data_IF_304982005833
#
_entry.id   IF_304982005833
#
_cell.length_a   1.000
_cell.length_b   1.000
_cell.length_c   1.000
_cell.angle_alpha   90.00
_cell.angle_beta   90.00
_cell.angle_gamma   90.00
#
_symmetry.space_group_name_H-M   'P 1'
#
loop_
_entity.id
_entity.type
_entity.pdbx_description
1 polymer ?
#
# COMPACT_ATOMS: atom_id res chain seq x y z
N UNK A 1 -23.54 -24.82 -12.62
CA UNK A 1 -23.81 -24.46 -11.43
C UNK A 1 -22.80 -23.49 -10.49
N UNK A 2 -22.82 -22.74 -9.58
CA UNK A 2 -22.10 -21.52 -9.28
C UNK A 2 -20.79 -21.26 -9.93
N UNK A 3 -19.87 -22.52 -9.36
CA UNK A 3 -18.57 -22.65 -9.36
C UNK A 3 -18.12 -23.20 -10.76
N UNK A 4 -18.90 -23.72 -11.72
CA UNK A 4 -19.25 -23.54 -13.29
C UNK A 4 -19.73 -22.48 -14.36
N UNK A 5 -19.83 -21.57 -13.36
CA UNK A 5 -20.09 -20.06 -14.48
C UNK A 5 -19.18 -18.85 -13.62
N UNK A 6 -18.51 -19.34 -12.73
CA UNK A 6 -17.32 -18.89 -12.57
C UNK A 6 -16.05 -18.87 -13.17
N UNK A 7 -16.09 -20.04 -13.50
CA UNK A 7 -14.82 -21.29 -14.62
C UNK A 7 -15.24 -19.95 -15.41
N UNK A 8 -16.26 -20.22 -16.35
CA UNK A 8 -17.05 -20.06 -17.37
C UNK A 8 -16.19 -18.75 -17.73
N UNK A 9 -16.56 -17.93 -16.65
CA UNK A 9 -16.50 -16.13 -16.65
C UNK A 9 -15.00 -15.79 -16.45
N UNK A 10 -13.75 -16.85 -16.65
CA UNK A 10 -12.23 -16.87 -15.83
C UNK A 10 -12.08 -16.64 -14.56
N UNK A 11 -13.20 -16.78 -13.42
CA UNK A 11 -12.95 -16.35 -12.21
C UNK A 11 -12.90 -17.57 -11.38
N UNK A 12 -11.68 -17.59 -10.46
CA UNK A 12 -11.67 -18.46 -9.24
C UNK A 12 -12.86 -18.99 -8.37
N UNK A 13 -13.01 -20.19 -8.18
CA UNK A 13 -14.53 -20.25 -7.13
C UNK A 13 -13.85 -20.31 -6.11
N UNK A 14 -14.08 -20.00 -4.94
CA UNK A 14 -13.53 -20.02 -3.68
C UNK A 14 -15.31 -19.99 -2.52
N UNK A 15 -15.01 -20.86 -1.51
CA UNK A 15 -15.91 -21.23 -0.80
C UNK A 15 -15.51 -21.25 0.76
N UNK A 16 -16.52 -20.75 1.85
CA UNK A 16 -16.27 -21.08 3.43
C UNK A 16 -16.65 -22.07 3.91
N UNK A 17 -16.14 -23.61 3.86
CA UNK A 17 -17.07 -24.45 4.56
C UNK A 17 -17.05 -24.26 6.35
N UNK A 18 -18.17 -24.59 6.92
CA UNK A 18 -18.39 -23.87 8.30
C UNK A 18 -19.02 -25.87 8.78
N UNK A 19 -18.33 -27.18 8.24
CA UNK A 19 -17.98 -28.04 8.58
C UNK A 19 -17.56 -29.17 7.84
N UNK A 20 -17.09 -30.08 8.42
CA UNK A 20 -15.95 -30.87 7.77
C UNK A 20 -16.71 -31.99 6.57
N UNK A 21 -17.67 -31.72 6.46
CA UNK A 21 -18.88 -32.92 5.31
C UNK A 21 -18.58 -31.42 4.12
N UNK A 22 -19.03 -30.11 4.53
CA UNK A 22 -18.60 -29.11 3.80
C UNK A 22 -17.57 -28.94 3.23
N UNK A 23 -16.37 -29.24 3.91
CA UNK A 23 -14.86 -29.72 3.31
C UNK A 23 -14.90 -30.32 2.45
N UNK A 24 -15.28 -31.32 2.34
CA UNK A 24 -14.85 -32.71 1.46
C UNK A 24 -16.18 -32.37 0.06
N UNK A 25 -17.32 -31.48 0.29
CA UNK A 25 -17.69 -31.03 -1.01
C UNK A 25 -16.83 -30.28 -1.60
N UNK A 26 -16.26 -29.71 -0.99
CA UNK A 26 -15.64 -28.43 -1.84
C UNK A 26 -14.50 -28.67 -2.49
N UNK A 27 -13.67 -30.00 -2.00
CA UNK A 27 -12.87 -30.65 -2.82
C UNK A 27 -13.27 -31.79 -4.13
N UNK A 28 -14.48 -32.35 -3.52
CA UNK A 28 -14.88 -32.60 -4.65
C UNK A 28 -15.55 -31.90 -5.73
N UNK A 29 -15.81 -30.33 -5.57
CA UNK A 29 -16.12 -29.41 -6.83
C UNK A 29 -14.72 -28.98 -7.06
N UNK A 30 -13.45 -29.24 -6.68
CA UNK A 30 -12.47 -29.13 -7.28
C UNK A 30 -11.91 -27.44 -6.71
N UNK A 31 -12.30 -27.07 -6.02
CA UNK A 31 -11.87 -25.81 -5.51
C UNK A 31 -10.02 -25.77 -5.55
N UNK A 32 -9.56 -24.52 -5.74
CA UNK A 32 -8.51 -24.71 -5.62
C UNK A 32 -7.42 -23.87 -4.35
N UNK A 33 -8.42 -23.37 -3.22
CA UNK A 33 -8.17 -23.19 -2.30
C UNK A 33 -9.65 -23.25 -1.13
N UNK A 34 -9.66 -22.57 0.41
CA UNK A 34 -10.42 -22.29 0.84
C UNK A 34 -10.21 -21.16 1.69
N UNK A 35 -11.79 -20.47 2.03
CA UNK A 35 -11.83 -19.38 2.73
C UNK A 35 -11.91 -19.70 4.10
N UNK A 36 -11.71 -19.50 5.09
CA UNK A 36 -12.07 -19.56 6.09
C UNK A 36 -12.78 -18.55 7.23
N UNK A 37 -13.68 -18.67 7.75
CA UNK A 37 -14.34 -17.33 8.42
C UNK A 37 -13.67 -17.02 9.77
N UNK A 38 -14.11 -15.78 10.29
CA UNK A 38 -13.61 -15.66 11.77
C UNK A 38 -14.25 -16.40 12.46
N UNK A 39 -15.59 -17.39 12.02
CA UNK A 39 -15.88 -17.98 12.97
C UNK A 39 -15.20 -19.55 13.34
N UNK A 40 -14.42 -19.22 12.46
CA UNK A 40 -13.97 -21.08 12.70
C UNK A 40 -12.71 -21.41 12.62
N UNK A 41 -11.74 -20.14 13.13
CA UNK A 41 -10.22 -19.80 13.50
C UNK A 41 -9.87 -20.81 14.60
N UNK A 42 -10.60 -20.92 15.89
CA UNK A 42 -10.88 -21.82 16.98
C UNK A 42 -11.11 -23.24 16.83
N UNK A 43 -11.74 -23.87 15.67
CA UNK A 43 -12.43 -24.86 15.55
C UNK A 43 -11.47 -26.08 14.51
N UNK A 44 -10.81 -26.83 15.78
CA UNK A 44 -9.85 -27.43 15.03
C UNK A 44 -10.67 -28.76 14.13
N UNK A 45 -11.44 -29.45 14.18
CA UNK A 45 -11.64 -30.47 13.27
C UNK A 45 -12.13 -29.33 11.58
N UNK A 46 -12.27 -28.74 11.39
CA UNK A 46 -12.45 -28.03 10.35
C UNK A 46 -10.96 -27.41 9.90
N UNK A 47 -10.21 -27.29 10.49
CA UNK A 47 -8.51 -26.84 10.63
C UNK A 47 -7.96 -27.86 9.84
N UNK A 48 -8.60 -29.08 10.48
CA UNK A 48 -7.17 -30.23 10.28
C UNK A 48 -7.80 -30.66 8.80
N UNK A 49 -8.69 -30.77 8.49
CA UNK A 49 -9.62 -31.64 7.39
C UNK A 49 -9.06 -30.96 6.12
N UNK A 50 -9.14 -28.97 6.53
CA UNK A 50 -8.97 -28.45 5.53
C UNK A 50 -7.04 -28.50 5.12
N UNK A 51 -6.29 -28.96 6.39
CA UNK A 51 -4.68 -29.23 6.25
C UNK A 51 -4.73 -30.24 5.64
N UNK A 52 -4.96 -31.26 5.73
CA UNK A 52 -4.99 -32.71 4.63
C UNK A 52 -5.02 -32.47 3.31
N UNK A 53 -5.76 -31.44 3.00
CA UNK A 53 -5.87 -31.27 1.59
C UNK A 53 -4.97 -30.91 0.71
N UNK A 54 -3.48 -30.15 1.74
CA UNK A 54 -2.36 -29.23 1.47
C UNK A 54 -2.96 -28.21 0.41
N UNK A 55 -3.82 -27.92 0.61
CA UNK A 55 -4.99 -26.56 -0.51
C UNK A 55 -4.42 -24.84 0.02
N UNK A 56 -4.42 -24.16 -0.43
CA UNK A 56 -4.14 -22.60 -0.09
C UNK A 56 -5.18 -22.29 0.77
N UNK A 57 -5.06 -21.52 2.03
CA UNK A 57 -6.18 -20.93 2.83
C UNK A 57 -6.13 -19.78 2.69
N UNK A 58 -6.91 -18.59 2.87
CA UNK A 58 -7.42 -17.77 3.37
C UNK A 58 -7.97 -17.31 4.47
N UNK A 59 -7.67 -16.99 5.59
CA UNK A 59 -7.63 -17.10 6.94
C UNK A 59 -8.27 -15.84 7.76
N UNK A 60 -9.59 -15.07 7.89
CA UNK A 60 -9.88 -13.84 8.48
C UNK A 60 -10.09 -14.39 9.74
N UNK A 61 -9.22 -13.21 10.93
CA UNK A 61 -9.38 -13.36 12.19
C UNK A 61 -9.81 -12.79 13.08
N UNK A 62 -10.84 -12.07 12.38
CA UNK A 62 -11.81 -11.10 13.55
C UNK A 62 -11.79 -12.11 15.27
N UNK A 63 -12.14 -11.94 16.08
CA UNK A 63 -12.73 -12.08 17.45
C UNK A 63 -11.51 -12.85 17.85
N UNK A 64 -10.44 -13.01 17.44
CA UNK A 64 -9.10 -13.78 18.23
C UNK A 64 -8.24 -13.05 18.06
N UNK A 65 -7.47 -13.89 19.57
CA UNK A 65 -6.18 -13.56 19.73
C UNK A 65 -4.85 -14.00 18.84
N UNK A 66 -3.70 -13.29 18.60
CA UNK A 66 -2.50 -13.41 18.17
C UNK A 66 -2.07 -14.88 18.45
N UNK A 67 -2.51 -15.67 20.06
CA UNK A 67 -2.28 -17.06 20.00
C UNK A 67 -3.12 -18.25 19.48
N UNK A 68 -3.86 -17.76 19.06
CA UNK A 68 -5.04 -18.79 18.41
C UNK A 68 -5.22 -18.56 17.06
N UNK A 69 -4.86 -17.06 16.52
CA UNK A 69 -4.35 -17.46 15.16
C UNK A 69 -3.31 -17.88 14.88
N UNK A 70 -2.36 -17.99 15.39
CA UNK A 70 -0.70 -18.76 15.09
C UNK A 70 -1.33 -19.93 15.49
N UNK A 71 -1.97 -20.51 16.59
CA UNK A 71 -2.77 -21.93 16.62
C UNK A 71 -2.89 -22.67 14.72
N UNK A 72 -4.25 -21.63 14.35
CA UNK A 72 -4.74 -21.80 12.98
C UNK A 72 -3.83 -22.03 12.32
N UNK A 73 -2.97 -20.88 12.46
CA UNK A 73 -2.12 -21.31 10.99
C UNK A 73 -0.71 -22.60 11.15
N UNK A 74 -0.70 -22.35 12.41
CA UNK A 74 0.42 -23.78 12.55
C UNK A 74 -0.15 -25.01 12.22
N UNK A 75 -1.52 -25.48 12.64
CA UNK A 75 -2.46 -26.43 12.10
C UNK A 75 -2.52 -26.69 10.43
N UNK A 76 -2.81 -25.33 9.74
CA UNK A 76 -3.20 -25.40 8.52
C UNK A 76 -1.27 -25.87 7.53
N UNK A 77 -0.13 -25.32 8.21
CA UNK A 77 1.12 -25.51 7.98
C UNK A 77 1.69 -26.90 7.82
N UNK A 78 1.02 -27.11 8.64
CA UNK A 78 1.82 -29.03 9.38
C UNK A 78 1.06 -29.75 8.22
N UNK A 79 -0.10 -29.19 7.52
CA UNK A 79 -0.50 -30.42 6.15
C UNK A 79 -0.35 -29.82 5.24
N UNK A 80 0.64 -28.82 5.20
CA UNK A 80 1.68 -28.33 3.76
C UNK A 80 0.37 -27.11 3.00
N UNK A 81 -0.41 -26.20 3.94
CA UNK A 81 -0.90 -25.34 3.07
C UNK A 81 -0.60 -24.12 3.67
N UNK A 82 -0.53 -23.20 2.29
CA UNK A 82 -0.67 -22.07 2.08
C UNK A 82 -1.14 -20.82 2.90
N UNK A 83 -0.81 -20.54 3.67
CA UNK A 83 -1.89 -19.22 4.53
C UNK A 83 -1.59 -17.85 4.17
N UNK A 84 -2.83 -17.18 3.93
CA UNK A 84 -3.04 -16.08 3.90
C UNK A 84 -3.97 -15.36 5.33
N UNK A 85 -3.54 -14.37 6.04
CA UNK A 85 -4.40 -13.97 6.86
C UNK A 85 -5.44 -12.60 6.36
N UNK A 86 -6.29 -12.27 6.99
CA UNK A 86 -7.09 -11.15 7.06
C UNK A 86 -7.91 -10.62 7.97
N UNK A 87 -7.29 -9.33 8.04
CA UNK A 87 -7.93 -8.27 9.59
C UNK A 87 -8.76 -8.51 9.34
N UNK A 88 -10.20 -8.68 10.38
CA UNK A 88 -11.47 -8.49 10.05
C UNK A 88 -12.09 -8.41 11.58
N UNK A 89 -13.00 -7.16 11.50
CA UNK A 89 -13.72 -7.01 12.44
C UNK A 89 -15.65 -7.57 12.26
N UNK A 90 -15.92 -8.52 13.20
CA UNK A 90 -17.01 -9.32 12.57
C UNK A 90 -18.54 -8.48 13.08
N UNK A 91 -18.49 -7.12 12.74
CA UNK A 91 -19.54 -6.27 12.95
C UNK A 91 -20.34 -6.02 11.99
N UNK A 92 -21.63 -5.94 11.35
CA UNK A 92 -22.04 -6.14 9.84
C UNK A 92 -23.39 -4.98 10.06
N UNK A 93 -23.43 -3.51 9.88
CA UNK A 93 -21.94 -2.88 9.35
C UNK A 93 -20.91 -2.74 10.01
N UNK A 94 -19.97 -2.13 10.37
CA UNK A 94 -19.11 -2.42 11.36
C UNK A 94 -18.66 -0.52 11.28
N UNK A 95 -18.80 0.14 12.02
CA UNK A 95 -18.30 1.74 11.79
C UNK A 95 -16.89 1.79 11.58
N UNK A 96 -16.59 2.47 10.72
CA UNK A 96 -14.89 2.94 10.39
C UNK A 96 -14.35 2.98 11.37
N UNK A 97 -14.58 3.56 12.87
CA UNK A 97 -13.48 4.05 13.73
C UNK A 97 -13.37 2.27 14.43
N UNK A 98 -14.20 1.53 13.81
CA UNK A 98 -14.11 0.13 15.26
C UNK A 98 -13.36 -0.85 13.89
N UNK A 99 -13.02 -0.11 12.33
CA UNK A 99 -12.43 -1.05 11.51
C UNK A 99 -11.00 -1.52 12.13
N UNK A 100 -10.37 -0.42 12.70
CA UNK A 100 -8.97 -0.62 13.18
C UNK A 100 -7.49 -1.27 12.55
N UNK A 101 -7.99 -0.28 11.20
CA UNK A 101 -7.03 -1.05 9.81
C UNK A 101 -5.43 -0.98 10.17
N UNK A 102 -5.07 -0.21 11.47
CA UNK A 102 -4.10 0.00 11.43
C UNK A 102 -3.11 -1.32 12.27
N UNK A 103 -3.81 -2.33 13.08
CA UNK A 103 -3.75 -3.54 12.70
C UNK A 103 -3.51 -4.42 11.32
N UNK A 104 -3.58 -4.25 10.10
CA UNK A 104 -2.93 -4.55 9.28
C UNK A 104 -1.18 -4.66 9.14
N UNK A 105 -0.70 -3.51 9.63
CA UNK A 105 1.02 -3.66 9.45
C UNK A 105 1.46 -4.62 10.50
N UNK A 106 0.53 -4.43 11.76
CA UNK A 106 1.07 -5.73 13.18
C UNK A 106 1.23 -6.55 13.01
N UNK A 107 0.26 -7.15 12.24
CA UNK A 107 0.17 -8.23 11.65
C UNK A 107 1.18 -8.47 10.29
N UNK A 108 1.22 -7.88 9.86
CA UNK A 108 3.00 -8.07 9.07
C UNK A 108 4.10 -8.06 9.49
N UNK A 109 4.12 -7.56 10.47
CA UNK A 109 5.38 -7.47 11.86
C UNK A 109 5.55 -9.09 12.51
N UNK A 110 3.96 -9.61 12.75
CA UNK A 110 4.04 -10.55 13.65
C UNK A 110 3.93 -11.87 12.79
N UNK A 111 3.51 -11.88 11.83
CA UNK A 111 3.22 -12.65 10.71
C UNK A 111 4.06 -12.16 9.00
N UNK A 112 5.51 -12.39 9.42
CA UNK A 112 6.66 -11.70 8.20
C UNK A 112 6.42 -12.41 6.73
N UNK A 113 6.29 -13.79 7.11
CA UNK A 113 6.30 -14.71 5.93
C UNK A 113 4.53 -14.73 5.67
N UNK A 114 4.09 -14.30 6.16
CA UNK A 114 2.25 -14.65 6.02
C UNK A 114 1.87 -13.00 4.99
N UNK A 115 0.81 -13.63 3.81
CA UNK A 115 0.23 -12.43 2.80
C UNK A 115 -0.74 -12.22 3.75
N UNK A 116 -1.12 -10.46 4.07
CA UNK A 116 -2.06 -10.17 4.90
C UNK A 116 -2.66 -8.90 3.81
N UNK A 117 -4.15 -9.52 4.44
CA UNK A 117 -5.42 -8.75 3.61
C UNK A 117 -6.29 -8.30 4.88
N UNK A 118 -7.19 -7.22 4.25
CA UNK A 118 -8.67 -7.38 4.97
C UNK A 118 -10.05 -8.21 4.80
N UNK A 119 -10.69 -8.56 5.91
CA UNK A 119 -12.21 -9.05 5.02
C UNK A 119 -12.38 -8.04 5.64
N UNK A 120 -13.71 -6.98 4.78
CA UNK A 120 -14.17 -5.57 5.18
C UNK A 120 -15.59 -5.98 5.76
N UNK A 121 -16.03 -5.47 6.81
CA UNK A 121 -17.38 -5.14 6.70
C UNK A 121 -18.37 -3.93 7.07
N UNK A 122 -17.00 -3.24 7.01
CA UNK A 122 -17.55 -1.36 6.91
C UNK A 122 -18.65 -0.90 5.37
N UNK A 123 -19.53 0.36 5.65
CA UNK A 123 -19.63 0.87 4.50
C UNK A 123 -19.10 1.55 3.72
N UNK A 124 -19.35 1.03 2.57
CA UNK A 124 -18.53 2.00 1.15
C UNK A 124 -17.04 0.95 0.86
N UNK A 125 -15.89 1.87 0.52
CA UNK A 125 -15.07 0.85 -0.14
C UNK A 125 -13.72 1.58 0.88
N UNK A 126 -13.90 2.83 1.31
CA UNK A 126 -12.60 3.66 1.92
C UNK A 126 -11.75 2.79 2.81
N UNK A 127 -12.25 2.32 3.97
CA UNK A 127 -11.39 1.09 4.79
C UNK A 127 -10.84 -0.05 3.73
N UNK A 128 -10.92 -0.26 2.86
CA UNK A 128 -10.76 -1.51 1.81
C UNK A 128 -9.36 -0.84 1.46
N UNK A 129 -9.49 0.07 0.55
CA UNK A 129 -9.05 1.16 0.12
C UNK A 129 -7.72 1.46 0.97
N UNK A 130 -7.82 2.27 1.75
CA UNK A 130 -7.03 2.63 2.92
C UNK A 130 -5.83 1.38 3.66
N UNK A 131 -6.41 0.06 3.50
CA UNK A 131 -5.87 -0.84 3.88
C UNK A 131 -4.87 -1.83 2.65
N UNK A 132 -5.16 -1.22 1.74
CA UNK A 132 -4.20 -1.22 0.65
C UNK A 132 -3.17 -0.58 0.52
N UNK A 133 -3.50 0.86 1.10
CA UNK A 133 -2.12 1.83 1.46
C UNK A 133 -1.45 1.48 2.53
N UNK A 134 -2.04 0.31 3.51
CA UNK A 134 -1.34 -0.08 4.73
C UNK A 134 -0.25 -1.18 4.18
N UNK A 135 -0.59 -2.01 2.58
CA UNK A 135 -0.14 -3.35 2.79
C UNK A 135 -1.02 -4.61 2.59
N UNK A 136 -2.39 -3.67 2.73
CA UNK A 136 -3.09 -5.60 2.43
C UNK A 136 -2.91 -6.01 1.10
N UNK A 137 -2.53 -7.12 0.88
CA UNK A 137 -2.89 -7.81 -0.34
C UNK A 137 -3.73 -8.47 -0.98
N UNK A 138 -4.66 -8.53 0.08
CA UNK A 138 -5.82 -9.12 -0.36
C UNK A 138 -6.84 -8.65 0.85
N UNK A 139 -8.20 -8.09 -0.54
CA UNK A 139 -9.15 -7.24 -0.09
C UNK A 139 -10.35 -8.39 -0.60
N UNK A 140 -11.52 -8.36 0.68
CA UNK A 140 -12.21 -8.66 0.87
C UNK A 140 -13.49 -7.88 1.46
N UNK A 141 -14.88 -8.00 0.90
CA UNK A 141 -15.77 -7.36 0.57
C UNK A 141 -16.91 -8.16 -0.07
N UNK A 142 -18.09 -7.81 0.53
CA UNK A 142 -19.74 -8.56 0.70
C UNK A 142 -19.93 -7.60 -0.57
N UNK A 143 -20.42 -8.57 -1.49
CA UNK A 143 -20.93 -7.75 -2.86
C UNK A 143 -22.74 -7.90 -3.36
N UNK A 144 -23.67 -7.33 -3.48
CA UNK A 144 -24.94 -7.34 -3.98
C UNK A 144 -24.89 -7.15 -5.76
N UNK A 145 -25.84 -7.37 -6.33
CA UNK A 145 -26.45 -6.86 -7.59
C UNK A 145 -27.17 -5.63 -7.16
N UNK A 146 -27.91 -5.67 -6.45
CA UNK A 146 -28.75 -4.68 -5.73
C UNK A 146 -28.72 -4.92 -4.28
N UNK A 147 -28.95 -3.66 -3.68
CA UNK A 147 -28.76 -3.60 -2.11
C UNK A 147 -30.08 -3.49 -1.71
N UNK A 148 -31.42 -3.42 -2.80
CA UNK A 148 -32.37 -3.66 -2.14
C UNK A 148 -33.09 -5.09 -1.83
N UNK A 149 -32.54 -6.10 -2.33
CA UNK A 149 -32.98 -7.49 -2.41
C UNK A 149 -32.59 -7.89 -0.72
N UNK A 150 -33.80 -8.82 -0.17
CA UNK A 150 -33.23 -9.26 1.01
C UNK A 150 -32.45 -9.66 1.55
N UNK A 151 -31.70 -9.18 2.61
CA UNK A 151 -30.49 -10.38 3.30
C UNK A 151 -30.07 -9.51 4.49
N UNK A 152 -29.29 -10.47 5.51
CA UNK A 152 -28.95 -9.65 6.51
C UNK A 152 -27.26 -9.42 6.50
N UNK A 153 -26.78 -9.81 5.20
CA UNK A 153 -25.19 -8.82 4.93
C UNK A 153 -25.41 -7.85 3.96
N UNK A 154 -26.70 -7.23 3.47
CA UNK A 154 -26.93 -6.39 2.12
C UNK A 154 -26.44 -4.86 2.88
N UNK A 155 -26.51 -4.44 4.39
CA UNK A 155 -25.83 -3.05 4.94
C UNK A 155 -24.11 -3.08 4.46
N UNK A 156 -23.58 -3.95 4.25
CA UNK A 156 -22.45 -4.19 4.04
C UNK A 156 -21.61 -4.75 2.40
N UNK A 157 -22.83 -5.10 2.16
CA UNK A 157 -22.50 -5.38 0.77
C UNK A 157 -22.08 -4.28 -0.65
N UNK A 158 -21.10 -3.93 -1.50
CA UNK A 158 -20.95 -3.06 -2.49
C UNK A 158 -21.99 -3.86 -3.54
N UNK A 159 -22.27 -2.83 -4.43
CA UNK A 159 -22.64 -2.61 -5.84
C UNK A 159 -21.49 -2.68 -7.04
N UNK A 160 -21.82 -3.15 -8.03
CA UNK A 160 -21.06 -3.31 -9.50
C UNK A 160 -20.26 -1.79 -9.39
N UNK A 161 -21.26 -0.83 -9.51
CA UNK A 161 -19.92 0.18 -9.30
C UNK A 161 -18.87 0.54 -8.74
N UNK A 162 -19.66 0.42 -7.15
CA UNK A 162 -18.30 -0.01 -6.07
C UNK A 162 -17.27 -0.75 -5.88
N UNK A 163 -17.49 -1.91 -6.81
CA UNK A 163 -16.80 -3.13 -6.98
C UNK A 163 -15.86 -2.48 -7.81
N UNK A 164 -15.94 -2.13 -8.85
CA UNK A 164 -15.42 -1.10 -9.90
C UNK A 164 -14.17 -0.36 -9.68
N UNK A 165 -14.90 0.84 -8.34
CA UNK A 165 -14.15 1.36 -8.06
C UNK A 165 -13.35 1.17 -6.65
N UNK A 166 -13.50 0.05 -6.04
CA UNK A 166 -12.27 -0.58 -5.65
C UNK A 166 -11.54 -1.41 -6.01
N UNK A 167 -11.67 -2.02 -7.33
CA UNK A 167 -10.62 -2.86 -7.87
C UNK A 167 -9.61 -1.23 -8.34
N UNK A 168 -10.43 -0.42 -9.54
CA UNK A 168 -9.78 0.54 -9.86
C UNK A 168 -8.49 1.29 -8.63
N UNK A 169 -9.18 1.67 -7.28
CA UNK A 169 -8.76 2.49 -6.34
C UNK A 169 -7.49 1.91 -5.96
N UNK A 170 -7.66 0.46 -5.53
CA UNK A 170 -6.47 -0.79 -5.31
C UNK A 170 -5.58 -0.78 -5.50
N UNK A 171 -6.11 -0.78 -7.22
CA UNK A 171 -4.66 -1.22 -7.93
C UNK A 171 -3.90 0.09 -8.50
N UNK A 172 -4.73 1.17 -8.02
CA UNK A 172 -3.77 2.24 -8.39
C UNK A 172 -2.59 2.81 -6.82
N UNK A 173 -3.40 2.29 -6.08
CA UNK A 173 -2.43 2.59 -4.79
C UNK A 173 -1.59 1.02 -4.56
N UNK A 174 -1.80 0.08 -4.79
CA UNK A 174 -0.84 -0.96 -4.64
C UNK A 174 0.39 -0.39 -5.74
N UNK A 175 0.47 -0.07 -6.82
CA UNK A 175 1.40 0.13 -7.83
C UNK A 175 1.69 1.36 -6.93
N UNK A 176 1.13 2.03 -6.31
CA UNK A 176 2.07 3.64 -5.98
C UNK A 176 2.59 3.19 -4.44
N UNK A 177 2.87 2.15 -4.23
CA UNK A 177 3.22 1.30 -2.59
C UNK A 177 4.87 1.33 -2.90
N UNK A 178 5.45 1.97 -4.06
CA UNK A 178 6.65 1.70 -4.50
C UNK A 178 7.52 2.52 -3.69
N UNK A 179 8.51 2.57 -3.14
CA UNK A 179 9.84 3.22 -2.04
C UNK A 179 10.30 4.01 -3.35
N UNK A 180 10.17 5.72 -3.32
CA UNK A 180 11.25 6.23 -4.23
C UNK A 180 12.23 6.95 -3.42
N UNK A 181 13.24 7.01 -4.37
CA UNK A 181 14.33 8.15 -3.84
C UNK A 181 14.05 9.44 -4.31
N UNK A 182 14.45 10.18 -3.34
CA UNK A 182 14.34 11.48 -3.72
C UNK A 182 14.83 12.47 -5.05
N UNK A 183 15.81 11.01 -5.96
CA UNK A 183 15.91 11.42 -7.17
C UNK A 183 15.45 10.98 -8.15
N UNK A 184 13.83 11.05 -8.24
CA UNK A 184 13.57 10.19 -9.54
C UNK A 184 13.97 11.18 -10.69
N UNK A 185 14.55 9.97 -11.99
CA UNK A 185 15.29 10.76 -13.13
C UNK A 185 13.67 11.67 -13.68
N UNK A 186 12.58 10.85 -13.54
CA UNK A 186 11.65 11.89 -14.28
C UNK A 186 11.18 13.04 -13.72
N UNK A 187 12.21 13.57 -12.65
CA UNK A 187 11.61 14.68 -12.40
C UNK A 187 13.21 15.68 -12.65
N UNK A 188 14.04 15.15 -13.03
CA UNK A 188 15.08 16.35 -13.25
C UNK A 188 14.93 17.15 -14.38
N UNK A 189 14.02 17.40 -15.30
CA UNK A 189 13.81 18.36 -16.16
C UNK A 189 12.77 19.47 -15.42
N UNK A 190 12.39 18.98 -14.34
CA UNK A 190 11.31 19.88 -13.53
C UNK A 190 12.54 20.64 -12.22
N UNK A 191 13.09 19.85 -11.90
CA UNK A 191 14.40 20.34 -11.00
C UNK A 191 15.40 20.62 -11.49
N UNK A 192 16.03 21.08 -13.05
CA UNK A 192 16.74 21.92 -14.04
C UNK A 192 15.70 23.06 -13.84
N UNK A 193 14.29 23.16 -13.52
CA UNK A 193 13.73 24.56 -13.86
C UNK A 193 13.65 25.42 -12.11
N UNK A 194 12.97 24.26 -11.49
CA UNK A 194 12.52 24.65 -10.41
C UNK A 194 13.56 24.66 -9.01
N UNK A 195 14.80 23.98 -9.26
CA UNK A 195 15.97 24.39 -8.50
C UNK A 195 16.50 25.71 -8.41
N UNK A 196 17.05 26.83 -7.25
CA UNK A 196 18.01 27.97 -7.36
C UNK A 196 19.42 27.76 -8.24
N UNK A 197 20.10 28.69 -8.62
CA UNK A 197 21.35 28.84 -8.64
C UNK A 197 21.57 30.18 -7.59
N UNK A 198 23.04 30.26 -7.65
CA UNK A 198 23.83 31.09 -7.25
C UNK A 198 23.89 32.21 -8.01
N UNK A 199 23.22 33.33 -7.47
CA UNK A 199 23.24 34.77 -9.03
C UNK A 199 23.72 35.89 -8.14
N UNK A 200 24.76 36.73 -8.04
CA UNK A 200 24.77 38.44 -7.84
C UNK A 200 23.52 39.35 -7.63
N UNK A 201 23.53 39.61 -6.05
CA UNK A 201 22.30 40.36 -5.89
C UNK A 201 22.73 42.12 -5.95
N UNK A 202 24.21 42.19 -6.22
CA UNK A 202 24.80 43.63 -6.58
C UNK A 202 25.60 43.29 -7.39
N UNK A 203 26.30 44.20 -7.79
CA UNK A 203 27.34 44.09 -8.05
C UNK A 203 29.04 44.08 -7.75
N UNK A 204 29.75 43.22 -7.69
CA UNK A 204 30.56 43.01 -7.16
C UNK A 204 32.05 43.48 -7.83
N UNK A 205 32.90 44.08 -7.34
CA UNK A 205 34.40 44.49 -8.51
C UNK A 205 34.98 43.27 -8.46
N UNK A 206 35.53 43.41 -9.30
CA UNK A 206 36.93 42.55 -9.51
C UNK A 206 38.09 42.38 -7.84
N UNK A 207 38.49 41.60 -7.90
CA UNK A 207 39.65 41.34 -6.55
C UNK A 207 38.79 41.15 -5.18
N UNK A 208 37.24 41.21 -5.40
CA UNK A 208 36.41 41.59 -4.01
C UNK A 208 36.42 40.21 -3.35
N UNK A 209 36.13 39.93 -2.10
CA UNK A 209 36.16 38.43 -1.51
C UNK A 209 34.42 38.82 -1.06
N UNK A 210 33.78 37.89 -1.98
CA UNK A 210 31.89 37.35 -1.66
C UNK A 210 31.86 37.24 -0.84
N UNK A 211 30.69 38.08 0.19
CA UNK A 211 29.46 38.11 1.15
C UNK A 211 28.51 37.54 1.02
N UNK A 212 27.68 36.87 1.93
CA UNK A 212 26.28 36.94 1.54
C UNK A 212 25.25 37.69 1.21
N UNK A 213 25.94 38.86 1.92
CA UNK A 213 25.03 40.15 1.06
C UNK A 213 25.02 40.21 -0.13
N UNK A 214 26.46 39.71 -0.88
CA UNK A 214 26.46 40.43 -2.17
C UNK A 214 25.67 38.74 -3.46
N UNK A 215 24.97 37.94 -2.80
CA UNK A 215 24.33 36.73 -3.24
C UNK A 215 22.97 36.52 -3.33
N UNK A 216 21.99 36.34 -4.22
CA UNK A 216 20.53 35.84 -4.12
C UNK A 216 20.89 34.65 -4.49
N UNK A 217 19.54 33.73 -4.42
CA UNK A 217 19.74 33.00 -4.74
C UNK A 217 17.95 32.82 -5.93
N UNK A 218 18.40 32.41 -7.16
CA UNK A 218 17.10 32.28 -8.61
C UNK A 218 17.20 31.26 -9.18
N UNK A 219 16.22 31.03 -9.84
CA UNK A 219 15.64 30.12 -10.57
C UNK A 219 16.08 30.64 -12.20
N UNK A 220 16.47 30.02 -12.97
CA UNK A 220 16.45 28.69 -13.10
C UNK A 220 17.96 27.66 -12.62
N UNK A 221 17.96 26.46 -12.16
CA UNK A 221 18.84 25.73 -11.84
C UNK A 221 20.16 25.29 -12.88
N UNK A 222 20.56 26.16 -13.29
CA UNK A 222 21.33 26.05 -14.49
C UNK A 222 22.64 26.70 -14.62
N UNK A 223 23.02 27.65 -13.10
CA UNK A 223 24.44 28.18 -12.59
C UNK A 223 24.75 27.52 -12.12
N UNK A 224 26.50 27.57 -12.70
CA UNK A 224 27.56 26.32 -12.40
C UNK A 224 27.25 26.27 -10.53
N UNK A 225 27.05 26.89 -9.36
CA UNK A 225 26.73 26.75 -8.06
C UNK A 225 25.33 26.45 -7.50
N UNK A 226 24.82 26.25 -7.29
CA UNK A 226 23.68 26.45 -6.05
C UNK A 226 23.89 26.28 -4.50
N UNK A 227 22.30 26.40 -3.96
CA UNK A 227 22.19 26.71 -2.54
C UNK A 227 23.44 26.07 -1.65
N UNK A 228 23.76 24.92 -2.17
CA UNK A 228 25.11 23.45 -1.68
C UNK A 228 26.26 24.33 -1.47
N UNK A 229 26.32 25.21 -2.58
CA UNK A 229 27.95 25.56 -2.58
C UNK A 229 28.19 26.93 -2.29
N UNK A 230 27.00 27.81 -1.49
CA UNK A 230 27.19 29.00 -1.04
C UNK A 230 28.03 28.66 0.38
N UNK A 231 28.86 27.79 1.27
CA UNK A 231 29.89 27.58 2.25
C UNK A 231 31.35 27.89 1.18
N UNK A 232 31.40 27.54 0.13
CA UNK A 232 32.35 27.41 -0.72
C UNK A 232 32.92 28.68 -1.09
N UNK A 233 31.48 29.52 -2.19
CA UNK A 233 31.49 30.91 -3.03
C UNK A 233 31.64 32.07 -1.33
N UNK A 234 31.00 31.58 -0.68
CA UNK A 234 31.12 32.90 0.68
C UNK A 234 32.73 33.02 1.25
N UNK A 235 33.37 34.00 0.90
CA UNK A 235 34.61 34.04 1.00
C UNK A 235 35.76 33.67 -0.02
N UNK A 236 34.90 33.87 -1.03
CA UNK A 236 35.95 33.46 -2.48
C UNK A 236 36.36 35.01 -2.92
N UNK A 237 37.71 34.81 -3.72
CA UNK A 237 37.70 36.24 -4.08
C UNK A 237 37.27 36.06 -5.92
N UNK A 238 36.42 37.24 -6.59
CA UNK A 238 36.46 37.43 -7.27
C UNK A 238 37.20 37.89 -8.43
N UNK A 239 37.56 37.21 -9.36
CA UNK A 239 38.68 37.18 -10.94
C UNK A 239 38.04 38.08 -11.71
N UNK A 240 36.60 39.03 -11.82
CA UNK A 240 36.38 40.19 -12.66
C UNK A 240 35.50 40.34 -11.79
N UNK A 241 35.03 41.79 -12.52
CA UNK A 241 33.55 42.48 -12.06
C UNK A 241 32.27 41.91 -12.22
N UNK A 242 31.44 41.16 -11.61
CA UNK A 242 30.29 40.77 -11.79
C UNK A 242 29.11 41.67 -11.71
N UNK A 243 28.43 42.04 -12.81
CA UNK A 243 27.03 42.46 -12.45
C UNK A 243 26.04 41.63 -11.60
N UNK A 244 24.82 43.06 -11.15
CA UNK A 244 24.04 42.38 -10.30
C UNK A 244 22.79 41.67 -11.09
N UNK A 245 22.65 40.35 -10.73
CA UNK A 245 21.25 39.71 -11.39
C UNK A 245 22.14 38.29 -12.15
N UNK A 246 23.38 38.52 -12.48
CA UNK A 246 24.29 37.16 -12.69
C UNK A 246 24.09 35.99 -12.36
N UNK A 247 23.83 34.92 -13.33
CA UNK A 247 24.41 33.76 -12.12
C UNK A 247 26.29 33.90 -12.10
N UNK A 248 26.75 33.31 -11.03
CA UNK A 248 27.83 33.42 -10.49
C UNK A 248 28.35 31.76 -10.61
N UNK A 249 29.11 32.17 -11.63
CA UNK A 249 30.43 31.25 -12.54
C UNK A 249 31.52 30.77 -12.58
N UNK A 250 32.10 29.15 -12.88
CA UNK A 250 32.96 29.21 -12.25
C UNK A 250 34.63 29.83 -12.12
N UNK A 251 34.26 30.29 -13.65
CA UNK A 251 35.57 31.53 -14.07
C UNK A 251 34.99 32.89 -13.31
N UNK A 252 34.26 33.30 -12.58
CA UNK A 252 34.14 34.24 -11.91
C UNK A 252 34.94 34.28 -10.58
N UNK A 253 35.32 32.76 -10.34
CA UNK A 253 36.46 33.16 -9.00
C UNK A 253 37.69 32.93 -9.37
N UNK A 254 38.75 33.39 -8.86
CA UNK A 254 39.75 32.82 -8.42
C UNK A 254 39.85 31.79 -8.14
N UNK A 255 40.66 30.17 -8.57
CA UNK A 255 41.07 29.11 -8.06
C UNK A 255 41.36 28.92 -6.94
#
# INVERSE_FOLDING_TARGET
GVAEECERLGMEFLSTPFSVAAVDRLVSLGVKGFKVGSGEVSNPFILRRIAETGLPVILSTGMHSDREIANAVEILRTGGSQVALLHCVSVYPAPHELMAIRSIPALMERFPETPIGISDHSEGIWTALGAVALGACVVEKHFTADRQWPGPDMPVSIEPKELSDLIEGATAIWRSLQTGSGDQASEAPVRSFAISSIVTAVEIPSGSVISESDLALKRPGTGDFHAEDLPTVIGARTARTIPPNEFLRTEDLHN
#
